data_IF_449805021019
#
_entry.id   IF_449805021019
#
_cell.length_a   1.000
_cell.length_b   1.000
_cell.length_c   1.000
_cell.angle_alpha   90.00
_cell.angle_beta   90.00
_cell.angle_gamma   90.00
#
_symmetry.space_group_name_H-M   'P 1'
#
loop_
_entity.id
_entity.type
_entity.pdbx_description
1 polymer ?
#
# COMPACT_ATOMS: atom_id res chain seq x y z
N UNK A 1 -10.52 21.97 15.00
CA UNK A 1 -9.75 21.35 16.20
C UNK A 1 -8.45 20.55 14.85
N UNK A 2 -7.55 21.25 14.21
CA UNK A 2 -6.55 20.42 13.40
C UNK A 2 -5.20 20.53 13.96
N UNK A 3 -4.54 19.28 13.98
CA UNK A 3 -3.21 18.96 14.03
C UNK A 3 -2.87 17.65 13.81
N UNK A 4 -2.43 17.15 12.59
CA UNK A 4 -1.64 15.97 13.19
C UNK A 4 -0.84 16.41 11.37
N UNK A 5 0.40 16.72 12.54
CA UNK A 5 2.02 16.62 11.90
C UNK A 5 2.43 15.73 10.65
N UNK A 6 2.38 16.03 9.36
CA UNK A 6 2.78 15.29 8.50
C UNK A 6 4.26 14.97 8.87
N UNK A 7 4.50 14.10 9.25
CA UNK A 7 6.12 13.44 9.50
C UNK A 7 6.73 13.86 8.24
N UNK A 8 7.70 15.32 8.23
CA UNK A 8 8.52 15.50 7.04
C UNK A 8 9.58 14.36 6.76
N UNK A 9 9.81 14.26 5.60
CA UNK A 9 11.08 12.83 5.50
C UNK A 9 10.64 12.28 4.26
N UNK A 10 9.45 11.64 3.70
CA UNK A 10 8.69 10.47 2.77
C UNK A 10 8.28 11.34 1.78
N UNK A 11 8.88 12.64 1.56
CA UNK A 11 8.03 13.33 0.07
C UNK A 11 8.80 12.71 -0.97
N UNK A 12 8.79 11.35 -1.55
CA UNK A 12 9.05 11.18 -3.24
C UNK A 12 8.68 10.03 -3.76
N UNK A 13 7.40 9.17 -2.93
CA UNK A 13 7.09 7.63 -3.40
C UNK A 13 5.39 8.03 -3.12
N UNK A 14 4.93 9.33 -3.27
CA UNK A 14 3.01 8.86 -3.73
C UNK A 14 2.66 8.04 -4.63
N UNK A 15 2.27 7.25 -4.51
CA UNK A 15 1.48 5.77 -4.89
C UNK A 15 0.20 6.94 -4.15
N UNK A 16 -0.64 6.98 -5.41
CA UNK A 16 -1.98 7.45 -6.00
C UNK A 16 -2.69 8.18 -4.17
N UNK A 17 -2.96 8.95 -4.32
CA UNK A 17 -3.62 9.56 -3.01
C UNK A 17 -5.14 9.09 -3.28
N UNK A 18 -6.03 8.12 -2.59
CA UNK A 18 -6.75 7.52 -2.46
C UNK A 18 -7.44 9.12 -1.54
N UNK A 19 -8.58 9.98 -1.57
CA UNK A 19 -8.97 11.00 -0.64
C UNK A 19 -8.73 10.66 1.07
N UNK A 20 -8.41 11.53 1.52
CA UNK A 20 -7.94 11.36 2.91
C UNK A 20 -9.03 11.03 3.83
N UNK A 21 -8.51 9.21 4.27
CA UNK A 21 -9.38 8.76 4.94
C UNK A 21 -8.95 8.77 6.56
N UNK A 22 -9.80 8.45 7.82
CA UNK A 22 -9.05 8.06 8.89
C UNK A 22 -9.67 6.63 9.44
N UNK A 23 -8.55 6.26 9.87
CA UNK A 23 -9.00 4.95 10.59
C UNK A 23 -8.98 3.59 9.87
N UNK A 24 -7.74 3.62 8.76
CA UNK A 24 -7.56 3.18 8.36
C UNK A 24 -6.73 1.67 8.55
N UNK A 25 -7.07 0.02 8.52
CA UNK A 25 -6.46 -0.52 8.95
C UNK A 25 -4.58 -0.74 8.87
N UNK A 26 -4.17 -0.02 8.13
CA UNK A 26 -2.91 0.51 7.75
C UNK A 26 -2.40 1.52 9.03
N UNK A 27 -3.18 2.50 9.51
CA UNK A 27 -2.95 3.18 10.57
C UNK A 27 -3.37 2.87 11.21
N UNK A 28 -4.24 1.97 11.93
CA UNK A 28 -4.31 0.83 13.19
C UNK A 28 -2.94 0.26 13.40
N UNK A 29 -2.50 -0.56 12.44
CA UNK A 29 -1.78 -1.37 12.70
C UNK A 29 -0.31 -1.11 12.66
N UNK A 30 0.25 0.30 12.31
CA UNK A 30 1.43 1.25 12.07
C UNK A 30 1.31 1.78 13.86
N UNK A 31 0.54 2.33 14.32
CA UNK A 31 -0.01 2.87 15.43
C UNK A 31 0.16 1.94 16.59
N UNK A 32 0.10 0.53 16.34
CA UNK A 32 0.35 -0.91 17.08
C UNK A 32 1.86 -1.31 17.44
N UNK A 33 2.30 -0.51 16.42
CA UNK A 33 3.73 -0.34 16.45
C UNK A 33 4.38 -1.60 15.37
N UNK A 34 3.66 -1.92 14.07
CA UNK A 34 4.13 -3.01 13.01
C UNK A 34 4.06 -1.56 11.73
N UNK A 35 6.05 -1.72 11.99
CA UNK A 35 7.02 -0.72 11.25
C UNK A 35 6.47 -1.07 9.78
N UNK A 36 6.13 -1.32 9.20
CA UNK A 36 5.93 -1.71 7.95
C UNK A 36 4.66 -2.46 7.52
N UNK A 37 3.52 -1.61 7.79
CA UNK A 37 2.32 -1.72 7.40
C UNK A 37 1.86 -0.91 5.99
N UNK A 38 1.40 -1.51 4.73
CA UNK A 38 1.04 -1.24 4.01
C UNK A 38 -0.56 -1.52 3.20
N UNK A 39 -1.09 -0.77 2.15
CA UNK A 39 -1.95 -1.17 1.46
C UNK A 39 -1.84 -1.15 -0.16
N UNK A 40 -2.43 -1.62 -0.75
CA UNK A 40 -2.30 -2.19 -2.54
C UNK A 40 -3.67 -1.47 -2.77
N UNK A 41 -3.65 -0.78 -3.51
CA UNK A 41 -4.62 -0.53 -4.93
C UNK A 41 -4.06 -1.16 -6.11
N UNK A 42 -4.64 -2.40 -6.77
CA UNK A 42 -4.44 -3.21 -7.75
C UNK A 42 -5.00 -2.10 -9.13
N UNK A 43 -4.99 -3.35 -10.40
CA UNK A 43 -5.82 -2.85 -11.36
C UNK A 43 -6.83 -3.12 -11.38
N UNK A 44 -7.71 -1.86 -12.16
CA UNK A 44 -7.01 -1.10 -13.19
C UNK A 44 -7.43 0.14 -12.45
N UNK A 45 -7.40 1.07 -13.40
CA UNK A 45 -7.51 2.89 -12.98
C UNK A 45 -8.61 3.47 -13.17
N UNK A 46 -9.80 2.52 -13.41
CA UNK A 46 -11.28 2.87 -13.58
C UNK A 46 -11.60 2.04 -14.61
N UNK A 47 -11.52 1.37 -15.48
CA UNK A 47 -11.81 0.99 -16.89
C UNK A 47 -12.74 0.07 -16.87
N UNK A 48 -12.37 -1.26 -15.91
CA UNK A 48 -12.99 -2.13 -15.35
C UNK A 48 -13.12 -2.19 -14.23
N UNK A 49 -12.26 -2.02 -13.33
CA UNK A 49 -12.40 -1.50 -11.54
C UNK A 49 -12.53 -2.58 -10.91
N UNK A 50 -13.95 -2.72 -10.32
CA UNK A 50 -14.29 -4.21 -9.94
C UNK A 50 -14.64 -5.35 -10.55
N UNK A 51 -15.09 -4.73 -11.66
CA UNK A 51 -15.39 -5.91 -12.53
C UNK A 51 -14.11 -6.35 -13.59
N UNK A 52 -12.38 -6.08 -12.96
CA UNK A 52 -11.67 -6.57 -13.63
C UNK A 52 -11.57 -8.21 -14.81
N UNK A 53 -11.72 -7.84 -15.97
CA UNK A 53 -12.07 -9.27 -16.88
C UNK A 53 -11.09 -10.33 -15.86
N UNK A 54 -11.49 -11.96 -15.84
CA UNK A 54 -10.48 -12.89 -15.71
C UNK A 54 -9.15 -13.16 -15.83
N UNK A 55 -8.92 -12.75 -17.67
CA UNK A 55 -7.65 -13.06 -18.17
C UNK A 55 -7.08 -11.90 -17.29
N UNK A 56 -7.29 -10.90 -16.72
CA UNK A 56 -5.46 -10.28 -16.35
C UNK A 56 -5.48 -10.62 -14.55
N UNK A 57 -6.00 -11.69 -14.29
CA UNK A 57 -5.98 -12.11 -12.80
C UNK A 57 -4.71 -12.57 -12.58
N UNK A 58 -3.77 -13.49 -13.30
CA UNK A 58 -2.53 -13.64 -13.47
C UNK A 58 -1.75 -13.29 -13.73
N UNK A 59 -2.00 -11.98 -14.20
CA UNK A 59 -0.82 -10.79 -14.73
C UNK A 59 -0.89 -9.98 -13.71
N UNK A 60 -1.74 -9.68 -13.00
CA UNK A 60 -2.11 -8.84 -11.80
C UNK A 60 -1.19 -9.49 -10.55
N UNK A 61 -1.94 -10.91 -10.53
CA UNK A 61 -1.09 -11.65 -9.36
C UNK A 61 0.45 -11.64 -9.27
N UNK A 62 1.02 -11.78 -10.39
CA UNK A 62 2.46 -12.10 -10.93
C UNK A 62 3.13 -10.97 -10.72
N UNK A 63 2.66 -9.33 -10.58
CA UNK A 63 3.44 -8.41 -10.51
C UNK A 63 3.45 -8.43 -9.30
N UNK A 64 2.17 -8.39 -8.74
CA UNK A 64 2.09 -8.16 -6.94
C UNK A 64 2.98 -8.70 -6.21
N UNK A 65 2.60 -10.05 -6.79
CA UNK A 65 3.80 -11.28 -5.98
C UNK A 65 5.25 -10.68 -6.17
N UNK A 66 6.02 -10.02 -7.33
CA UNK A 66 7.22 -9.47 -7.22
C UNK A 66 7.29 -8.17 -5.97
N UNK A 67 6.31 -7.01 -5.80
CA UNK A 67 6.19 -6.39 -5.09
C UNK A 67 6.36 -6.60 -3.49
N UNK A 68 5.48 -7.68 -3.24
CA UNK A 68 5.28 -8.59 -1.93
C UNK A 68 6.56 -8.98 -1.64
N UNK A 69 7.24 -9.57 -2.88
CA UNK A 69 8.67 -10.20 -2.70
C UNK A 69 9.80 -9.67 -2.14
N UNK A 70 9.85 -8.40 -2.98
CA UNK A 70 10.73 -7.05 -2.65
C UNK A 70 10.06 -6.95 -0.78
N UNK A 71 9.24 -6.37 -0.55
CA UNK A 71 8.87 -6.01 0.52
C UNK A 71 9.25 -7.15 1.74
N UNK A 72 9.24 -8.31 1.52
CA UNK A 72 9.17 -9.46 2.54
C UNK A 72 11.01 -9.12 2.40
N UNK A 73 11.32 -9.28 1.78
CA UNK A 73 12.93 -9.23 1.66
C UNK A 73 13.23 -8.53 2.74
N UNK A 74 13.24 -7.13 2.49
CA UNK A 74 13.73 -5.74 3.07
C UNK A 74 13.31 -5.87 4.41
N UNK A 75 12.20 -6.91 4.76
CA UNK A 75 11.52 -6.74 5.93
C UNK A 75 12.61 -7.80 6.66
N UNK A 76 12.97 -8.64 6.15
CA UNK A 76 13.98 -10.23 6.56
C UNK A 76 15.36 -9.26 6.99
N UNK A 77 15.81 -8.70 5.65
CA UNK A 77 17.04 -8.11 5.94
C UNK A 77 16.89 -6.97 7.08
N UNK A 78 16.11 -6.12 7.43
CA UNK A 78 16.00 -4.98 8.63
C UNK A 78 14.91 -4.98 9.58
N UNK A 79 15.59 -6.67 10.45
CA UNK A 79 15.08 -6.95 11.93
C UNK A 79 14.93 -5.48 12.31
N UNK A 80 13.60 -4.88 12.74
CA UNK A 80 13.27 -3.75 13.81
C UNK A 80 13.58 -2.56 13.17
#
# INVERSE_FOLDING_TARGET
>A
FTHHKAIEGVDEFAMFVSDQASGTSVDWAYLRGIKYSFAFELRDTGKYGFLLPANQIVSTARETWYALRYIMQYVCDHPY
#
